data_IF_270436760684
#
_entry.id   IF_270436760684
#
_cell.length_a   1.000
_cell.length_b   1.000
_cell.length_c   1.000
_cell.angle_alpha   90.00
_cell.angle_beta   90.00
_cell.angle_gamma   90.00
#
_symmetry.space_group_name_H-M   'P 1'
#
loop_
_entity.id
_entity.type
_entity.pdbx_description
1 polymer ?
#
# COMPACT_ATOMS: atom_id res chain seq x y z
N UNK A 1 32.21 -35.71 1.21
CA UNK A 1 32.64 -35.48 -0.13
C UNK A 1 31.23 -34.19 -0.06
N UNK A 2 31.24 -33.10 0.57
CA UNK A 2 30.84 -32.05 -0.48
C UNK A 2 29.99 -32.25 -1.85
N UNK A 3 28.91 -32.72 -2.37
CA UNK A 3 28.68 -32.35 -3.49
C UNK A 3 28.69 -31.54 -4.26
N UNK A 4 29.30 -31.28 -5.31
CA UNK A 4 30.19 -30.35 -6.18
C UNK A 4 28.59 -29.19 -6.81
N UNK A 5 28.93 -28.04 -6.63
CA UNK A 5 28.00 -27.02 -6.91
C UNK A 5 28.08 -27.29 -8.56
N UNK A 6 26.94 -27.46 -9.22
CA UNK A 6 26.78 -27.38 -10.34
C UNK A 6 27.21 -25.43 -10.84
N UNK A 7 28.31 -25.55 -11.53
CA UNK A 7 28.54 -23.93 -11.92
C UNK A 7 27.18 -23.86 -13.26
N UNK A 8 26.04 -23.05 -12.80
CA UNK A 8 25.45 -22.77 -13.96
C UNK A 8 26.21 -21.60 -14.99
N UNK A 9 26.28 -22.12 -16.53
CA UNK A 9 27.19 -21.17 -17.14
C UNK A 9 26.18 -19.78 -16.79
N UNK A 10 26.60 -18.52 -16.84
CA UNK A 10 26.21 -17.67 -16.99
C UNK A 10 25.86 -17.21 -18.57
N UNK A 11 24.42 -16.66 -18.56
CA UNK A 11 23.67 -16.30 -20.01
C UNK A 11 22.81 -15.10 -20.13
N UNK A 12 22.72 -14.87 -21.07
CA UNK A 12 21.49 -13.79 -21.73
C UNK A 12 20.41 -14.81 -22.11
N UNK A 13 18.96 -13.97 -21.67
CA UNK A 13 17.95 -14.38 -22.51
C UNK A 13 17.24 -13.52 -23.04
N UNK A 14 16.54 -13.03 -24.29
CA UNK A 14 15.97 -11.85 -24.60
C UNK A 14 14.31 -12.51 -25.07
N UNK A 15 14.04 -11.47 -24.72
CA UNK A 15 12.31 -11.90 -24.50
C UNK A 15 11.82 -11.01 -25.63
N UNK A 16 11.16 -11.46 -26.31
CA UNK A 16 10.41 -10.17 -27.21
C UNK A 16 8.60 -10.34 -26.36
N UNK A 17 8.23 -9.07 -26.48
CA UNK A 17 7.35 -8.63 -25.65
C UNK A 17 6.33 -7.90 -26.58
N UNK A 18 5.31 -7.84 -26.69
CA UNK A 18 4.49 -7.39 -27.74
C UNK A 18 2.92 -7.17 -27.33
N UNK A 19 2.33 -5.61 -27.64
CA UNK A 19 0.99 -5.84 -27.31
C UNK A 19 0.20 -6.76 -27.11
N UNK A 20 -0.63 -7.28 -27.04
CA UNK A 20 -1.72 -8.17 -27.08
C UNK A 20 -3.88 -7.08 -27.05
N UNK A 21 -3.56 -6.36 -26.32
CA UNK A 21 -4.61 -5.77 -26.17
C UNK A 21 -4.69 -4.89 -24.91
N UNK A 22 -5.59 -4.35 -24.29
CA UNK A 22 -6.02 -3.49 -23.31
C UNK A 22 -7.26 -2.15 -23.48
N UNK A 23 -7.70 -1.81 -22.83
CA UNK A 23 -8.55 -1.22 -22.76
C UNK A 23 -8.51 -0.11 -23.51
N UNK A 24 -7.01 0.97 -23.91
CA UNK A 24 -7.04 1.66 -24.67
C UNK A 24 -5.58 1.55 -25.45
N UNK A 25 -5.88 -0.03 -25.76
CA UNK A 25 -5.08 -0.53 -27.29
C UNK A 25 -5.27 -0.11 -28.48
N UNK A 26 -5.03 0.64 -29.36
CA UNK A 26 -5.28 0.80 -30.20
C UNK A 26 -5.43 -0.73 -31.32
N UNK A 27 -5.87 -0.50 -32.54
CA UNK A 27 -6.72 -2.23 -33.18
C UNK A 27 -5.33 -2.75 -33.98
N UNK A 28 -4.20 -1.83 -34.09
CA UNK A 28 -3.10 -2.30 -35.05
C UNK A 28 -1.75 -2.96 -33.34
N UNK A 29 -2.18 -2.29 -32.34
CA UNK A 29 -1.50 -2.65 -31.27
C UNK A 29 -0.44 -3.36 -31.19
N UNK A 30 -1.02 -5.07 -31.76
CA UNK A 30 -0.66 -6.67 -31.94
C UNK A 30 0.90 -6.47 -33.03
N UNK A 31 1.29 -5.44 -33.50
CA UNK A 31 2.45 -4.96 -34.08
C UNK A 31 3.56 -4.28 -33.60
N UNK A 32 3.53 -3.63 -32.37
CA UNK A 32 4.24 -3.41 -31.44
C UNK A 32 4.67 -4.23 -30.68
N UNK A 33 6.12 -4.35 -30.40
CA UNK A 33 7.04 -4.99 -29.61
C UNK A 33 8.25 -4.57 -29.60
N UNK A 34 8.66 -4.96 -28.10
CA UNK A 34 10.47 -4.54 -27.80
C UNK A 34 10.77 -6.15 -27.46
N UNK A 35 12.08 -6.39 -27.72
CA UNK A 35 13.07 -7.22 -27.23
C UNK A 35 13.86 -7.03 -26.22
N UNK A 36 13.79 -7.67 -24.69
CA UNK A 36 14.53 -7.32 -23.55
C UNK A 36 15.46 -8.54 -23.26
N UNK A 37 16.61 -7.70 -22.79
CA UNK A 37 17.39 -9.15 -22.93
C UNK A 37 18.01 -8.47 -21.43
N UNK A 38 18.04 -9.64 -21.01
CA UNK A 38 18.27 -10.27 -19.43
C UNK A 38 19.56 -11.11 -18.98
N UNK A 39 19.95 -11.40 -17.60
CA UNK A 39 21.05 -12.57 -17.60
C UNK A 39 20.18 -13.18 -16.64
N UNK A 40 20.70 -14.53 -16.71
CA UNK A 40 19.87 -15.61 -16.60
C UNK A 40 19.31 -15.73 -15.28
N UNK A 41 20.41 -14.92 -14.23
CA UNK A 41 20.40 -14.63 -12.58
C UNK A 41 19.10 -13.94 -12.65
N UNK A 42 18.91 -12.83 -13.19
CA UNK A 42 17.75 -11.84 -13.15
C UNK A 42 16.80 -12.94 -12.50
N UNK A 43 15.81 -11.95 -12.35
CA UNK A 43 14.09 -12.52 -11.62
C UNK A 43 13.02 -12.69 -13.06
N UNK A 44 11.92 -13.10 -12.31
CA UNK A 44 10.67 -12.76 -13.72
C UNK A 44 10.20 -11.12 -12.91
N UNK A 45 10.20 -11.06 -12.26
CA UNK A 45 10.06 -9.20 -10.90
C UNK A 45 10.63 -8.53 -11.98
N UNK A 46 12.22 -8.69 -12.44
CA UNK A 46 13.17 -7.78 -12.94
C UNK A 46 12.47 -7.76 -14.53
N UNK A 47 11.61 -8.77 -15.01
CA UNK A 47 11.42 -8.85 -16.15
C UNK A 47 10.35 -7.60 -16.14
N UNK A 48 9.05 -8.01 -15.05
CA UNK A 48 8.17 -6.84 -14.84
C UNK A 48 8.11 -5.58 -15.15
N UNK A 49 9.32 -5.45 -13.84
CA UNK A 49 9.34 -4.04 -13.81
C UNK A 49 9.79 -3.40 -15.08
N UNK A 50 10.61 -4.27 -15.99
CA UNK A 50 11.25 -3.40 -17.54
C UNK A 50 10.29 -3.13 -18.18
N UNK A 51 9.13 -4.17 -18.68
CA UNK A 51 8.27 -3.86 -19.52
C UNK A 51 7.21 -2.92 -19.71
N UNK A 52 6.67 -2.58 -18.35
CA UNK A 52 6.29 -1.18 -18.83
C UNK A 52 7.07 0.00 -19.34
N UNK A 53 8.53 0.34 -18.53
CA UNK A 53 9.36 0.97 -18.85
C UNK A 53 9.88 1.04 -20.42
N UNK A 54 9.89 -0.14 -21.01
CA UNK A 54 10.30 -0.52 -22.36
C UNK A 54 9.46 -0.26 -23.29
N UNK A 55 7.91 -0.03 -23.27
CA UNK A 55 7.02 0.84 -23.64
C UNK A 55 6.52 2.44 -23.20
N UNK A 56 7.56 2.95 -22.39
CA UNK A 56 7.23 4.41 -22.08
C UNK A 56 6.25 4.25 -21.34
N UNK A 57 5.49 3.35 -20.45
CA UNK A 57 4.50 3.22 -19.25
C UNK A 57 5.25 4.09 -18.22
N UNK A 58 4.78 4.96 -17.68
CA UNK A 58 5.53 5.82 -16.33
C UNK A 58 4.01 5.55 -15.08
N UNK A 59 3.29 5.54 -14.99
CA UNK A 59 2.43 5.27 -14.39
C UNK A 59 2.40 4.02 -13.75
N UNK A 60 2.93 4.01 -12.50
CA UNK A 60 3.02 2.41 -11.91
C UNK A 60 1.80 1.22 -11.29
N UNK A 61 1.53 0.50 -12.25
CA UNK A 61 0.36 -0.92 -10.75
C UNK A 61 0.58 -1.71 -11.17
N UNK A 62 -0.53 -2.65 -10.18
CA UNK A 62 0.22 -3.70 -10.24
C UNK A 62 0.39 -4.65 -11.29
N UNK A 63 0.73 -5.71 -11.04
CA UNK A 63 0.55 -7.18 -12.50
C UNK A 63 1.10 -8.61 -12.41
N UNK A 64 0.72 -8.97 -13.11
CA UNK A 64 0.94 -10.57 -12.91
C UNK A 64 1.11 -10.92 -14.76
N UNK A 65 2.21 -11.88 -14.23
CA UNK A 65 2.29 -13.14 -15.37
C UNK A 65 1.04 -14.36 -14.94
N UNK A 66 0.98 -14.72 -16.25
CA UNK A 66 -0.06 -16.22 -16.21
C UNK A 66 1.43 -16.82 -17.28
N UNK A 67 1.80 -17.68 -16.93
CA UNK A 67 2.69 -18.36 -17.64
C UNK A 67 1.63 -19.67 -18.65
N UNK A 68 0.60 -20.19 -18.43
CA UNK A 68 -0.45 -20.44 -19.27
C UNK A 68 -0.90 -20.04 -20.63
N UNK A 69 -0.46 -18.78 -20.50
CA UNK A 69 -1.17 -17.54 -21.06
C UNK A 69 -2.37 -17.16 -21.07
N UNK A 70 -3.10 -17.78 -20.26
CA UNK A 70 -4.60 -17.35 -19.93
C UNK A 70 -4.83 -15.75 -18.65
N UNK A 71 -5.45 -14.99 -18.89
CA UNK A 71 -5.47 -14.08 -17.93
C UNK A 71 -6.39 -14.99 -16.25
N UNK A 72 -5.86 -14.62 -15.03
CA UNK A 72 -6.29 -14.75 -14.48
C UNK A 72 -6.27 -16.15 -13.61
N UNK A 73 -5.54 -16.51 -14.36
CA UNK A 73 -5.45 -18.75 -14.30
C UNK A 73 -3.58 -18.45 -12.99
N UNK A 74 -4.79 -18.58 -12.05
CA UNK A 74 -4.41 -18.35 -10.47
C UNK A 74 -3.27 -19.69 -10.50
N UNK A 75 -3.06 -21.24 -10.89
CA UNK A 75 -2.59 -22.08 -10.70
C UNK A 75 -1.01 -21.59 -11.71
N UNK A 76 -0.80 -20.47 -12.80
CA UNK A 76 0.47 -20.42 -13.54
C UNK A 76 0.87 -18.89 -13.21
N UNK A 77 0.42 -18.06 -11.85
CA UNK A 77 0.05 -16.77 -11.30
C UNK A 77 1.89 -16.79 -10.86
N UNK A 78 2.22 -15.29 -11.40
CA UNK A 78 2.96 -14.74 -10.36
C UNK A 78 3.17 -13.52 -10.32
N UNK A 79 3.10 -12.59 -9.61
CA UNK A 79 2.65 -11.30 -9.36
C UNK A 79 3.85 -10.51 -8.29
N UNK A 80 3.58 -9.41 -8.93
CA UNK A 80 4.86 -8.41 -8.09
C UNK A 80 4.25 -8.66 -6.33
N UNK A 81 3.57 -8.85 -6.12
CA UNK A 81 2.95 -8.44 -4.64
C UNK A 81 2.23 -9.57 -4.40
N UNK A 82 2.42 -10.71 -3.81
CA UNK A 82 1.90 -11.99 -3.95
C UNK A 82 0.17 -11.70 -2.95
N UNK A 83 0.86 -11.02 -1.63
CA UNK A 83 -0.16 -10.70 -0.85
C UNK A 83 -1.06 -9.59 -0.70
N UNK A 84 -1.46 -9.04 -1.93
CA UNK A 84 -2.11 -8.05 -2.63
C UNK A 84 -3.40 -9.11 -3.58
N UNK A 85 -3.07 -10.48 -3.62
CA UNK A 85 -4.39 -10.85 -4.30
C UNK A 85 -5.96 -11.25 -3.91
N UNK A 86 -6.82 -9.98 -4.61
CA UNK A 86 -8.21 -10.03 -4.23
C UNK A 86 -8.77 -11.10 -4.80
N UNK A 87 -8.54 -11.90 -5.37
CA UNK A 87 -9.29 -13.23 -6.05
C UNK A 87 -8.96 -14.46 -5.59
N UNK A 88 -9.57 -15.06 -4.76
CA UNK A 88 -10.14 -16.01 -4.67
C UNK A 88 -9.17 -17.27 -3.97
N UNK A 89 -8.70 -17.18 -2.68
CA UNK A 89 -7.88 -18.12 -2.25
C UNK A 89 -6.78 -18.76 -2.21
N UNK A 90 -5.93 -18.49 -3.46
CA UNK A 90 -5.04 -18.87 -3.73
C UNK A 90 -3.48 -17.99 -4.10
N UNK A 91 -2.99 -18.13 -3.16
CA UNK A 91 -1.55 -17.11 -3.47
C UNK A 91 -1.14 -17.27 -4.66
N UNK A 92 -1.00 -16.13 -5.33
CA UNK A 92 0.07 -16.47 -6.60
C UNK A 92 1.69 -16.04 -6.20
N UNK A 93 2.01 -17.17 -7.06
CA UNK A 93 3.39 -16.75 -6.38
C UNK A 93 4.79 -15.23 -6.81
N UNK A 94 5.50 -15.16 -5.76
CA UNK A 94 6.57 -14.19 -5.54
C UNK A 94 7.11 -14.23 -7.56
N UNK A 95 6.84 -13.26 -8.35
CA UNK A 95 7.48 -12.74 -9.42
C UNK A 95 9.39 -13.16 -9.31
N UNK A 96 9.50 -12.56 -8.08
CA UNK A 96 11.04 -12.16 -7.82
C UNK A 96 11.64 -14.20 -8.00
N UNK A 97 11.20 -14.66 -7.34
CA UNK A 97 11.14 -15.93 -7.25
C UNK A 97 11.81 -17.40 -8.27
N UNK A 98 11.06 -16.66 -9.36
CA UNK A 98 11.53 -17.24 -10.48
C UNK A 98 12.56 -16.76 -11.37
N UNK A 99 13.96 -17.83 -11.69
CA UNK A 99 14.68 -16.89 -12.63
C UNK A 99 14.44 -17.08 -14.06
N UNK A 100 15.29 -16.02 -14.43
CA UNK A 100 15.28 -15.60 -16.15
C UNK A 100 15.74 -17.42 -16.75
N UNK A 101 16.37 -17.16 -16.15
CA UNK A 101 16.99 -19.12 -16.91
C UNK A 101 16.16 -19.82 -16.91
N UNK A 102 14.96 -19.81 -15.80
CA UNK A 102 14.17 -21.16 -15.51
C UNK A 102 12.88 -20.77 -16.12
N UNK A 103 12.40 -19.48 -16.84
CA UNK A 103 11.23 -19.25 -17.65
C UNK A 103 10.81 -19.89 -18.61
N UNK A 104 9.39 -20.45 -18.78
CA UNK A 104 8.99 -21.19 -19.96
C UNK A 104 9.73 -20.68 -21.44
N UNK A 105 10.50 -22.08 -21.76
CA UNK A 105 10.91 -21.51 -23.32
C UNK A 105 10.03 -22.28 -24.26
N UNK A 106 9.55 -21.76 -25.38
CA UNK A 106 9.43 -21.98 -26.48
C UNK A 106 7.61 -22.03 -26.56
N UNK A 107 7.08 -20.97 -26.22
CA UNK A 107 5.74 -20.65 -25.65
C UNK A 107 5.35 -19.73 -25.16
N UNK A 108 4.95 -19.02 -25.70
CA UNK A 108 3.90 -17.33 -25.12
C UNK A 108 3.50 -17.73 -23.92
N UNK A 109 3.47 -16.43 -23.10
CA UNK A 109 2.78 -16.31 -21.53
C UNK A 109 2.39 -15.26 -21.63
N UNK A 110 1.39 -14.70 -20.84
CA UNK A 110 0.88 -13.22 -20.47
C UNK A 110 1.32 -12.71 -19.18
N UNK A 111 1.91 -11.32 -19.54
CA UNK A 111 1.51 -10.16 -18.66
C UNK A 111 0.52 -8.84 -18.35
N UNK A 112 -0.03 -9.32 -17.38
CA UNK A 112 -1.17 -8.42 -17.53
C UNK A 112 -0.33 -7.48 -16.42
N UNK A 113 -0.59 -6.09 -16.98
CA UNK A 113 -0.31 -5.03 -16.42
C UNK A 113 -1.30 -3.81 -15.88
N UNK A 114 -1.46 -3.54 -14.98
CA UNK A 114 -2.87 -2.52 -14.60
C UNK A 114 -4.33 -3.25 -14.63
N UNK A 115 -4.86 -3.50 -13.54
CA UNK A 115 -5.77 -4.92 -13.61
C UNK A 115 -7.09 -3.97 -13.84
N UNK A 116 -6.85 -2.20 -13.96
CA UNK A 116 -8.62 -1.92 -13.86
C UNK A 116 -8.39 -1.72 -15.53
N UNK A 117 -7.16 -1.53 -16.64
CA UNK A 117 -7.18 -1.07 -17.72
C UNK A 117 -6.42 -2.00 -18.58
N UNK A 118 -6.26 -3.15 -18.18
CA UNK A 118 -5.93 -4.40 -18.46
C UNK A 118 -5.24 -4.51 -19.72
N UNK A 119 -4.15 -4.12 -19.62
CA UNK A 119 -2.86 -4.54 -20.71
C UNK A 119 -2.47 -5.66 -20.75
N UNK A 120 -2.74 -5.89 -21.79
CA UNK A 120 -1.93 -7.62 -22.26
C UNK A 120 -1.18 -7.31 -23.16
N UNK A 121 0.13 -7.85 -22.41
CA UNK A 121 0.97 -8.39 -23.42
C UNK A 121 1.94 -9.93 -23.54
N UNK A 122 2.17 -10.73 -24.90
CA UNK A 122 2.64 -11.66 -25.36
C UNK A 122 4.10 -11.68 -24.67
N UNK A 123 4.55 -12.61 -24.05
CA UNK A 123 6.02 -12.72 -23.43
C UNK A 123 6.48 -13.57 -23.70
N UNK A 124 7.39 -13.70 -25.05
CA UNK A 124 8.24 -14.87 -25.57
C UNK A 124 9.87 -15.19 -25.72
N UNK A 125 10.14 -16.13 -24.79
CA UNK A 125 11.82 -16.11 -25.14
C UNK A 125 11.82 -16.21 -26.35
N UNK A 126 12.82 -15.77 -27.03
CA UNK A 126 13.44 -15.61 -28.55
C UNK A 126 14.98 -16.21 -28.75
N UNK A 127 15.29 -15.58 -27.65
CA UNK A 127 17.10 -16.25 -27.84
C UNK A 127 17.85 -16.25 -26.47
N UNK A 128 18.08 -17.28 -26.26
CA UNK A 128 19.35 -17.48 -25.17
C UNK A 128 20.61 -17.06 -25.47
N UNK A 129 21.24 -16.22 -25.57
CA UNK A 129 22.87 -15.83 -25.61
C UNK A 129 23.74 -16.22 -24.54
N UNK A 130 25.30 -15.62 -24.85
CA UNK A 130 26.41 -16.35 -24.32
C UNK A 130 26.40 -15.50 -22.92
N UNK A 131 27.53 -15.40 -22.28
CA UNK A 131 27.74 -14.97 -21.03
C UNK A 131 27.49 -13.14 -21.06
N UNK A 132 26.44 -12.54 -20.22
CA UNK A 132 26.54 -11.29 -19.76
C UNK A 132 27.93 -10.35 -19.64
N UNK A 133 27.65 -9.34 -20.93
CA UNK A 133 28.88 -8.25 -21.11
C UNK A 133 28.63 -7.86 -19.77
N UNK A 134 29.82 -7.43 -19.12
CA UNK A 134 29.98 -6.91 -17.88
C UNK A 134 30.32 -5.37 -17.64
N UNK A 135 29.86 -4.74 -18.94
CA UNK A 135 30.17 -3.38 -19.31
C UNK A 135 28.08 -2.82 -19.53
N UNK A 136 27.26 -3.94 -19.53
CA UNK A 136 25.91 -3.73 -20.14
C UNK A 136 25.41 -3.85 -18.63
N UNK A 137 24.19 -2.89 -18.39
CA UNK A 137 23.35 -2.85 -17.38
C UNK A 137 22.00 -3.91 -18.11
N UNK A 138 21.92 -4.53 -17.57
CA UNK A 138 20.60 -5.61 -17.62
C UNK A 138 19.32 -5.37 -16.70
N UNK A 139 18.37 -5.52 -16.60
CA UNK A 139 17.66 -5.51 -18.28
C UNK A 139 17.89 -4.33 -19.03
N UNK A 140 18.24 -4.12 -20.69
CA UNK A 140 18.50 -3.81 -21.87
C UNK A 140 17.07 -3.81 -22.74
N UNK A 141 16.55 -3.15 -23.27
CA UNK A 141 15.78 -3.02 -24.87
C UNK A 141 16.89 -3.26 -26.10
N UNK A 142 17.05 -4.17 -26.89
CA UNK A 142 17.70 -4.65 -27.63
C UNK A 142 17.34 -4.33 -28.74
N UNK A 143 15.91 -4.54 -28.92
CA UNK A 143 15.04 -3.98 -30.42
C UNK A 143 14.11 -3.53 -30.02
N UNK A 144 13.16 -2.82 -30.91
CA UNK A 144 11.94 -2.35 -31.12
C UNK A 144 11.49 -2.12 -32.20
N UNK A 145 9.92 -2.20 -32.27
CA UNK A 145 9.16 -2.18 -33.53
C UNK A 145 7.65 -1.48 -33.25
N UNK A 146 7.65 -1.03 -33.80
CA UNK A 146 6.33 0.27 -34.08
C UNK A 146 6.27 1.59 -32.33
N UNK A 147 5.18 2.47 -32.76
CA UNK A 147 5.50 3.42 -31.60
C UNK A 147 4.46 2.77 -30.70
N UNK A 148 4.55 2.95 -29.60
CA UNK A 148 3.71 3.02 -28.67
C UNK A 148 2.79 4.29 -28.17
N UNK A 149 1.38 3.19 -28.33
CA UNK A 149 0.40 4.31 -27.97
C UNK A 149 0.79 4.65 -26.18
N UNK A 150 0.10 5.93 -26.02
CA UNK A 150 0.35 6.52 -24.68
C UNK A 150 -0.37 5.48 -23.68
N UNK A 151 0.01 5.04 -22.70
CA UNK A 151 -0.82 4.30 -21.51
C UNK A 151 -1.94 4.52 -21.49
N UNK A 152 -2.17 5.95 -21.30
CA UNK A 152 -3.60 6.82 -20.88
C UNK A 152 -3.78 7.32 -22.45
N UNK A 153 -5.24 7.49 -23.49
CA UNK A 153 -5.39 8.08 -24.37
C UNK A 153 -5.16 9.71 -23.94
N UNK A 154 -4.93 10.42 -24.43
CA UNK A 154 -5.07 12.40 -24.21
C UNK A 154 -6.41 11.99 -24.49
N UNK A 155 -6.94 12.33 -23.61
CA UNK A 155 -8.15 12.84 -23.42
C UNK A 155 -8.10 14.17 -24.28
N UNK A 156 -9.43 14.45 -24.91
CA UNK A 156 -9.65 15.91 -25.88
C UNK A 156 -9.64 16.53 -24.74
N UNK A 157 -8.67 18.09 -24.75
CA UNK A 157 -9.22 18.74 -23.36
C UNK A 157 -9.89 19.16 -22.74
N UNK A 158 -11.23 18.63 -22.62
CA UNK A 158 -12.39 19.16 -21.86
C UNK A 158 -12.42 18.55 -20.69
N UNK A 159 -11.64 17.54 -20.18
CA UNK A 159 -11.49 17.14 -18.47
C UNK A 159 -10.77 18.62 -17.99
N UNK A 160 -11.11 19.39 -17.08
CA UNK A 160 -10.47 19.84 -16.71
C UNK A 160 -9.53 19.55 -15.21
N UNK A 161 -8.45 18.58 -14.95
CA UNK A 161 -8.01 17.90 -14.50
C UNK A 161 -8.36 18.42 -13.11
N UNK A 162 -7.99 19.78 -13.15
CA UNK A 162 -7.70 20.80 -11.89
C UNK A 162 -9.17 20.75 -11.07
N UNK A 163 -10.50 20.67 -12.01
CA UNK A 163 -11.93 21.01 -11.43
C UNK A 163 -12.16 19.30 -11.06
N UNK A 164 -12.08 18.10 -11.79
CA UNK A 164 -11.93 16.97 -11.16
C UNK A 164 -10.72 16.81 -9.70
N UNK A 165 -9.96 17.02 -9.66
CA UNK A 165 -8.75 16.77 -8.66
C UNK A 165 -9.53 18.07 -7.27
N UNK A 166 -10.12 19.41 -7.54
CA UNK A 166 -11.03 19.84 -6.91
C UNK A 166 -12.19 18.99 -6.50
N UNK A 167 -13.13 18.72 -7.16
CA UNK A 167 -14.23 18.06 -7.26
C UNK A 167 -13.84 16.91 -5.80
N UNK A 168 -12.77 15.67 -6.42
CA UNK A 168 -12.63 14.94 -5.51
C UNK A 168 -11.92 15.29 -4.24
N UNK A 169 -11.29 16.46 -4.05
CA UNK A 169 -10.86 16.63 -3.15
C UNK A 169 -12.03 17.31 -1.77
N UNK A 170 -13.14 17.76 -2.83
CA UNK A 170 -14.10 18.63 -1.76
C UNK A 170 -15.15 16.92 -1.55
N UNK A 171 -15.14 16.58 -2.03
CA UNK A 171 -16.10 15.27 -1.97
C UNK A 171 -15.30 14.23 -0.40
N UNK A 172 -13.52 14.31 -0.61
CA UNK A 172 -13.13 13.56 0.35
C UNK A 172 -13.25 14.22 1.53
N UNK A 173 -13.30 16.09 1.26
CA UNK A 173 -13.01 16.65 2.65
C UNK A 173 -14.20 17.05 3.15
N UNK A 174 -15.48 16.43 2.27
CA UNK A 174 -17.18 16.25 2.84
C UNK A 174 -16.97 15.07 3.51
N UNK A 175 -16.48 13.79 3.04
CA UNK A 175 -16.67 12.43 3.83
C UNK A 175 -15.79 12.24 5.25
N UNK A 176 -14.55 12.90 5.14
CA UNK A 176 -13.95 13.24 6.77
C UNK A 176 -14.84 13.94 7.36
N UNK A 177 -15.54 14.69 7.28
CA UNK A 177 -16.29 16.07 7.80
C UNK A 177 -17.79 15.08 8.44
N UNK A 178 -18.30 14.39 7.61
CA UNK A 178 -19.49 12.86 8.44
C UNK A 178 -18.65 12.56 9.06
N UNK A 179 -17.67 12.23 8.76
CA UNK A 179 -16.64 10.68 9.85
C UNK A 179 -16.56 11.66 11.35
N UNK A 180 -16.35 12.57 11.39
CA UNK A 180 -16.06 13.78 12.31
C UNK A 180 -17.44 13.78 13.31
N UNK A 181 -18.58 14.11 12.60
CA UNK A 181 -20.15 14.45 13.01
C UNK A 181 -20.05 12.91 13.65
N UNK A 182 -20.16 11.86 13.02
CA UNK A 182 -20.36 10.70 13.48
C UNK A 182 -19.18 10.73 14.62
N UNK A 183 -18.13 10.51 14.73
CA UNK A 183 -17.28 10.53 16.23
C UNK A 183 -17.96 11.45 17.02
N UNK A 184 -18.28 12.41 16.99
CA UNK A 184 -18.89 13.30 17.66
C UNK A 184 -20.41 12.57 18.70
N UNK A 185 -21.32 12.29 17.61
CA UNK A 185 -22.46 11.75 18.12
C UNK A 185 -22.25 10.55 18.98
N UNK A 186 -21.14 9.30 18.65
CA UNK A 186 -20.78 8.44 19.15
C UNK A 186 -20.39 8.62 20.55
N UNK A 187 -19.34 9.57 20.65
CA UNK A 187 -18.24 10.15 21.93
C UNK A 187 -18.95 11.40 22.08
N UNK A 188 -20.45 11.81 22.91
CA UNK A 188 -20.58 13.55 22.90
C UNK A 188 -19.68 13.70 24.05
N UNK A 189 -19.26 15.09 24.32
CA UNK A 189 -18.46 15.50 25.51
C UNK A 189 -18.75 14.90 27.06
N UNK A 190 -19.58 14.61 27.30
CA UNK A 190 -19.74 14.01 28.68
C UNK A 190 -19.66 12.24 28.56
N UNK A 191 -19.27 11.74 27.34
CA UNK A 191 -18.67 10.13 27.20
C UNK A 191 -17.02 10.31 27.10
N UNK A 192 -15.92 11.20 27.13
CA UNK A 192 -15.02 11.06 26.35
C UNK A 192 -14.21 11.79 27.60
N UNK A 193 -13.19 10.52 27.74
CA UNK A 193 -12.07 11.03 29.45
C UNK A 193 -11.31 12.45 29.35
N UNK A 194 -11.22 13.14 30.64
CA UNK A 194 -10.75 14.18 30.69
C UNK A 194 -8.89 14.08 30.56
N UNK A 195 -8.21 15.23 30.26
CA UNK A 195 -6.93 14.98 29.67
C UNK A 195 -6.32 14.14 31.03
N UNK A 196 -5.06 13.66 30.30
CA UNK A 196 -4.46 12.51 31.65
C UNK A 196 -2.97 13.31 31.40
N UNK A 197 -2.66 14.58 32.11
CA UNK A 197 -2.18 15.44 31.99
C UNK A 197 -0.48 15.02 32.43
N UNK A 198 -0.50 14.31 33.19
CA UNK A 198 1.03 13.19 33.72
C UNK A 198 1.80 12.35 32.86
N UNK A 199 0.47 11.18 32.16
CA UNK A 199 1.30 10.38 31.37
C UNK A 199 1.07 11.13 29.86
N UNK A 200 0.59 12.27 29.63
CA UNK A 200 0.71 12.74 27.97
C UNK A 200 2.50 13.33 28.48
N UNK A 201 2.46 14.68 29.01
CA UNK A 201 4.00 14.94 29.73
C UNK A 201 5.03 13.98 29.44
N UNK A 202 4.82 12.35 30.09
CA UNK A 202 5.71 11.54 30.05
C UNK A 202 5.83 10.52 28.84
N UNK A 203 4.79 10.51 27.97
CA UNK A 203 4.80 10.36 26.50
C UNK A 203 5.58 11.34 25.43
N UNK A 204 5.37 12.63 25.36
CA UNK A 204 5.90 13.59 24.80
C UNK A 204 7.62 13.64 25.11
N UNK A 205 8.05 13.81 26.45
CA UNK A 205 9.11 13.48 26.71
C UNK A 205 9.70 12.40 25.78
N UNK A 206 9.00 11.29 25.52
CA UNK A 206 9.79 10.19 25.06
C UNK A 206 10.12 9.94 23.77
N UNK A 207 9.02 10.77 23.51
CA UNK A 207 8.52 11.20 21.86
C UNK A 207 9.69 11.57 21.33
N UNK A 208 9.81 13.26 22.19
CA UNK A 208 11.19 13.85 21.60
C UNK A 208 12.33 13.86 21.49
N UNK A 209 12.55 12.48 22.79
CA UNK A 209 13.86 12.12 22.94
C UNK A 209 14.25 10.98 22.14
N UNK A 210 12.97 9.64 21.32
CA UNK A 210 13.20 8.77 20.59
C UNK A 210 12.79 9.65 19.07
N UNK A 211 12.41 10.52 18.73
CA UNK A 211 12.10 11.15 17.13
C UNK A 211 13.56 11.44 16.56
N UNK A 212 14.22 10.75 15.92
CA UNK A 212 15.62 10.92 15.04
C UNK A 212 16.56 9.59 15.84
N UNK A 213 16.14 8.68 16.55
CA UNK A 213 16.60 7.40 16.96
C UNK A 213 16.70 6.21 16.04
N UNK A 214 16.43 5.17 16.62
CA UNK A 214 16.38 3.72 15.94
C UNK A 214 15.21 2.90 16.09
N UNK A 215 14.18 3.70 16.63
CA UNK A 215 12.92 3.03 16.83
C UNK A 215 11.80 3.02 15.57
N UNK A 216 11.72 1.70 14.97
CA UNK A 216 10.96 1.91 13.89
C UNK A 216 9.44 2.15 13.90
N UNK A 217 8.81 2.19 14.73
CA UNK A 217 7.49 3.33 15.11
C UNK A 217 7.51 4.30 14.97
N UNK A 218 8.47 4.98 16.33
CA UNK A 218 9.10 6.00 16.24
C UNK A 218 9.15 6.85 14.67
N UNK A 219 10.29 5.86 13.80
CA UNK A 219 10.83 7.01 12.83
C UNK A 219 9.38 7.14 11.50
N UNK A 220 8.69 5.94 11.69
CA UNK A 220 7.21 5.66 10.92
C UNK A 220 6.27 7.10 11.38
N UNK A 221 5.93 6.93 12.40
CA UNK A 221 5.35 8.44 13.59
C UNK A 221 6.08 9.58 12.51
N UNK A 222 7.36 9.82 12.39
CA UNK A 222 8.36 10.80 12.13
C UNK A 222 7.70 11.17 10.84
N UNK A 223 7.90 10.03 9.92
CA UNK A 223 7.71 10.19 8.34
C UNK A 223 5.83 10.96 7.95
N UNK A 224 5.18 10.09 8.85
CA UNK A 224 3.92 10.05 7.92
C UNK A 224 3.70 11.79 8.71
N UNK A 225 3.62 11.75 9.56
CA UNK A 225 3.12 13.15 10.41
C UNK A 225 3.72 14.39 10.18
N UNK A 226 5.29 14.11 9.11
CA UNK A 226 6.41 15.49 8.83
C UNK A 226 6.72 15.81 10.12
N UNK A 227 7.18 15.14 11.39
CA UNK A 227 7.76 15.66 12.44
C UNK A 227 8.79 16.24 12.76
N UNK A 228 9.36 17.35 12.04
CA UNK A 228 10.98 17.75 11.93
C UNK A 228 11.08 18.70 12.90
N UNK A 229 12.27 18.72 13.33
CA UNK A 229 12.74 19.71 14.30
C UNK A 229 12.91 21.43 13.82
N UNK A 230 12.16 22.30 14.24
CA UNK A 230 11.53 22.13 16.23
C UNK A 230 10.12 21.72 16.27
N UNK A 231 10.32 20.33 16.82
CA UNK A 231 9.07 19.77 17.33
C UNK A 231 7.97 20.53 18.00
N UNK A 232 6.34 20.80 17.79
CA UNK A 232 5.33 21.13 18.64
C UNK A 232 5.93 21.52 20.20
N UNK A 233 5.90 22.65 20.44
CA UNK A 233 6.08 22.60 22.19
C UNK A 233 4.74 22.46 22.99
N UNK A 234 3.66 22.68 22.22
CA UNK A 234 2.55 21.94 23.21
C UNK A 234 2.62 20.63 23.17
N UNK A 235 2.53 19.97 23.87
CA UNK A 235 2.74 18.59 24.38
C UNK A 235 1.40 17.64 23.88
N UNK A 236 -0.09 18.35 23.74
CA UNK A 236 -0.99 18.02 23.62
C UNK A 236 -0.81 18.02 21.66
N UNK A 237 -0.58 18.93 21.12
CA UNK A 237 -0.48 19.26 19.99
C UNK A 237 0.60 18.27 19.44
N UNK A 238 1.54 17.76 20.02
CA UNK A 238 2.50 17.02 19.71
C UNK A 238 2.27 15.61 19.61
N UNK A 239 1.34 15.20 20.39
CA UNK A 239 0.98 13.74 20.76
C UNK A 239 -0.22 13.26 19.97
N UNK A 240 -1.18 14.16 19.03
CA UNK A 240 -1.85 14.17 18.44
C UNK A 240 -1.60 14.41 17.10
N UNK A 241 -0.77 14.93 16.81
CA UNK A 241 0.03 14.58 15.46
C UNK A 241 0.31 13.80 15.47
N UNK A 242 1.79 12.44 16.27
CA UNK A 242 2.11 11.70 16.31
C UNK A 242 0.77 10.65 16.06
N UNK A 243 -0.26 10.67 17.07
CA UNK A 243 -0.94 9.86 17.01
C UNK A 243 -2.44 9.70 15.49
N UNK A 244 -2.09 11.06 15.53
CA UNK A 244 -2.88 10.70 13.70
C UNK A 244 -2.19 11.16 12.96
N UNK A 245 -0.82 10.51 12.90
CA UNK A 245 0.26 10.45 11.98
C UNK A 245 -0.29 9.35 10.58
N UNK A 246 -0.74 8.04 11.26
CA UNK A 246 -1.44 7.17 9.61
C UNK A 246 -2.79 7.56 9.48
N UNK A 247 -3.46 8.59 10.08
CA UNK A 247 -4.61 8.41 9.85
C UNK A 247 -4.69 9.18 8.46
N UNK A 248 -4.05 10.58 8.84
CA UNK A 248 -3.72 11.97 8.48
C UNK A 248 -3.69 11.38 6.57
N UNK A 249 -2.99 10.34 6.67
CA UNK A 249 -2.43 9.76 5.20
C UNK A 249 -3.05 9.85 4.26
N UNK A 250 -3.02 10.34 2.74
CA UNK A 250 -3.54 10.64 1.43
C UNK A 250 -2.98 10.40 0.12
N UNK A 251 -1.96 9.52 0.52
CA UNK A 251 -0.74 8.92 -0.58
C UNK A 251 0.37 8.47 -0.38
N UNK A 252 1.48 8.66 -0.95
CA UNK A 252 2.71 8.49 -0.92
C UNK A 252 3.57 9.33 0.47
N UNK A 253 3.93 8.53 1.21
CA UNK A 253 4.33 8.99 2.27
C UNK A 253 5.94 8.86 2.66
N UNK A 254 6.56 8.31 1.36
CA UNK A 254 7.54 7.46 1.57
C UNK A 254 7.77 6.54 2.81
N UNK A 255 7.15 6.05 3.01
CA UNK A 255 7.24 4.71 4.26
C UNK A 255 7.02 3.47 3.53
N UNK A 256 7.55 2.28 4.27
CA UNK A 256 7.49 0.97 3.18
C UNK A 256 5.81 1.10 2.64
N UNK A 257 6.01 0.40 1.61
CA UNK A 257 5.14 0.22 0.65
C UNK A 257 3.66 -0.87 0.91
N UNK A 258 4.44 -2.18 1.86
CA UNK A 258 3.72 -2.62 2.55
C UNK A 258 2.62 -1.94 3.75
N UNK A 259 3.41 -1.53 4.52
CA UNK A 259 2.53 -0.72 5.25
C UNK A 259 1.81 0.64 4.92
N UNK A 260 2.22 1.44 3.74
CA UNK A 260 1.74 2.12 3.29
C UNK A 260 0.43 1.65 2.69
N UNK A 261 0.18 0.64 2.19
CA UNK A 261 -0.92 0.17 1.44
C UNK A 261 -1.75 -0.65 2.24
N UNK A 262 -1.12 -0.96 3.47
CA UNK A 262 -1.92 -1.98 4.37
C UNK A 262 -2.87 -0.87 5.13
N UNK A 263 -2.44 0.59 5.67
CA UNK A 263 -2.72 1.54 6.51
C UNK A 263 -3.75 2.31 5.06
N UNK A 264 -3.47 2.50 3.91
CA UNK A 264 -4.64 2.66 2.77
C UNK A 264 -5.83 2.13 2.77
N UNK A 265 -6.15 0.45 3.16
CA UNK A 265 -6.86 -0.48 2.93
C UNK A 265 -7.88 0.18 4.33
N UNK A 266 -7.69 0.75 5.26
CA UNK A 266 -8.65 1.15 6.31
C UNK A 266 -9.63 2.54 5.97
N UNK A 267 -10.60 2.32 6.22
CA UNK A 267 -11.85 3.18 5.35
C UNK A 267 -11.95 4.43 6.20
N UNK A 268 -12.89 5.11 6.21
CA UNK A 268 -12.58 6.11 7.25
C UNK A 268 -14.18 5.77 8.50
N UNK A 269 -14.74 5.13 7.81
CA UNK A 269 -15.86 3.97 8.78
C UNK A 269 -14.99 3.04 9.46
N UNK A 270 -13.82 2.53 9.14
CA UNK A 270 -12.85 1.41 10.06
C UNK A 270 -12.46 2.18 11.46
N UNK A 271 -11.89 3.48 10.80
CA UNK A 271 -11.11 4.64 12.32
C UNK A 271 -11.96 4.83 13.12
N UNK A 272 -13.06 5.06 12.95
CA UNK A 272 -14.33 5.91 13.71
C UNK A 272 -14.42 4.37 14.63
N UNK A 273 -15.01 2.99 13.88
CA UNK A 273 -15.44 2.32 14.94
C UNK A 273 -14.68 1.59 15.58
N UNK A 274 -13.40 1.77 15.37
CA UNK A 274 -12.32 0.93 15.89
C UNK A 274 -12.01 2.18 17.13
N UNK A 275 -11.66 3.43 17.06
CA UNK A 275 -11.59 4.12 18.24
C UNK A 275 -13.01 4.18 19.12
N UNK A 276 -14.14 4.22 18.53
CA UNK A 276 -15.25 4.52 19.37
C UNK A 276 -15.87 3.26 20.20
N UNK A 277 -15.15 2.08 19.86
CA UNK A 277 -15.47 0.72 20.35
C UNK A 277 -14.61 0.61 21.52
N UNK A 278 -13.40 1.18 21.62
CA UNK A 278 -12.00 1.28 22.38
C UNK A 278 -12.62 1.84 23.35
N UNK A 279 -13.03 3.22 23.19
CA UNK A 279 -13.48 4.25 24.30
C UNK A 279 -14.78 4.21 24.96
N UNK A 280 -15.31 3.20 24.14
CA UNK A 280 -16.72 2.84 25.24
C UNK A 280 -16.69 1.47 25.82
N UNK A 281 -15.28 0.44 25.41
CA UNK A 281 -14.87 -0.24 26.39
C UNK A 281 -14.39 0.15 27.64
N UNK A 282 -13.73 1.56 27.13
CA UNK A 282 -13.18 2.29 28.21
C UNK A 282 -11.48 1.56 28.52
N UNK A 283 -11.04 2.12 29.74
CA UNK A 283 -8.97 1.79 29.81
C UNK A 283 -8.95 0.30 30.29
N UNK A 284 -7.81 0.06 29.42
CA UNK A 284 -8.19 -1.70 29.50
C UNK A 284 -8.88 -2.28 28.47
N UNK A 285 -9.53 -1.47 27.47
CA UNK A 285 -9.86 -2.01 26.67
C UNK A 285 -9.50 -3.28 25.48
N UNK A 286 -9.73 -3.86 24.88
CA UNK A 286 -8.82 -4.98 24.06
C UNK A 286 -8.84 -3.98 22.64
N UNK A 287 -7.44 -4.12 22.42
CA UNK A 287 -7.04 -3.53 20.70
C UNK A 287 -6.24 -4.09 19.72
N UNK A 288 -6.49 -5.72 20.44
CA UNK A 288 -5.93 -6.74 19.12
C UNK A 288 -6.97 -6.36 18.12
N UNK A 289 -6.21 -6.59 16.94
CA UNK A 289 -7.21 -6.81 15.83
C UNK A 289 -7.92 -7.02 15.59
N UNK A 290 -8.07 -8.82 15.76
CA UNK A 290 -9.78 -8.96 15.51
C UNK A 290 -10.93 -8.36 16.34
N UNK A 291 -10.60 -7.89 18.20
CA UNK A 291 -11.38 -7.37 18.06
C UNK A 291 -11.64 -5.79 18.10
N UNK A 292 -10.69 -5.07 17.42
CA UNK A 292 -11.20 -3.83 16.82
C UNK A 292 -11.96 -4.12 15.31
N UNK A 293 -11.59 -5.46 14.53
CA UNK A 293 -12.64 -5.26 13.37
C UNK A 293 -14.60 -5.97 14.23
N UNK A 294 -14.33 -6.43 15.19
CA UNK A 294 -15.62 -6.84 16.07
C UNK A 294 -16.47 -5.61 16.92
N UNK A 295 -15.04 -4.69 16.98
CA UNK A 295 -15.93 -2.33 17.57
C UNK A 295 -16.52 -2.35 16.35
N UNK A 296 -15.69 -2.57 14.99
CA UNK A 296 -15.92 -1.84 14.04
C UNK A 296 -17.75 -2.31 13.37
N UNK A 297 -17.53 -3.58 13.56
CA UNK A 297 -18.71 -4.22 12.98
C UNK A 297 -20.16 -4.18 13.90
N UNK A 298 -19.73 -4.13 15.81
CA UNK A 298 -20.19 -3.33 16.48
C UNK A 298 -21.09 -2.07 16.50
N UNK A 299 -20.30 -1.05 15.75
CA UNK A 299 -20.90 0.46 15.98
C UNK A 299 -21.87 0.77 15.18
N UNK A 300 -23.31 1.34 16.06
CA UNK A 300 -24.19 1.42 15.48
C UNK A 300 -24.17 2.55 14.41
N UNK A 301 -22.96 3.64 14.89
CA UNK A 301 -23.25 4.66 14.45
C UNK A 301 -22.51 4.72 12.70
N UNK A 302 -21.64 3.60 12.71
CA UNK A 302 -20.64 3.22 11.26
C UNK A 302 -21.88 2.91 10.50
N UNK A 303 -22.03 2.79 9.35
CA UNK A 303 -22.92 2.21 8.12
C UNK A 303 -21.79 1.18 7.15
N UNK A 304 -22.24 0.34 7.50
CA UNK A 304 -21.35 -0.97 6.84
C UNK A 304 -20.78 -2.11 8.37
N UNK A 305 -20.54 -2.71 7.53
CA UNK A 305 -20.21 -4.09 8.64
C UNK A 305 -18.44 -4.31 7.51
N UNK A 306 -17.54 -4.58 8.24
CA UNK A 306 -16.12 -5.10 7.46
C UNK A 306 -16.43 -6.38 6.48
N UNK A 307 -16.39 -6.26 5.12
CA UNK A 307 -16.84 -7.43 4.42
C UNK A 307 -16.12 -8.60 5.25
N UNK A 308 -16.77 -10.00 5.75
CA UNK A 308 -16.23 -10.79 6.16
C UNK A 308 -14.67 -11.24 5.27
N UNK A 309 -14.84 -11.40 3.95
CA UNK A 309 -13.76 -11.72 2.98
C UNK A 309 -13.04 -10.44 2.92
N UNK A 310 -13.04 -9.37 3.82
CA UNK A 310 -12.14 -7.91 3.72
C UNK A 310 -11.43 -7.93 5.43
N UNK A 311 -11.92 -8.76 6.15
CA UNK A 311 -11.64 -9.21 7.72
C UNK A 311 -10.43 -9.02 7.86
N UNK A 312 -9.29 -9.66 6.96
CA UNK A 312 -8.13 -10.37 7.25
C UNK A 312 -7.35 -9.21 6.78
N UNK A 313 -7.30 -8.23 6.03
CA UNK A 313 -7.06 -7.38 5.46
C UNK A 313 -6.69 -6.23 6.10
N UNK A 314 -8.13 -5.42 7.00
CA UNK A 314 -8.57 -4.75 7.82
C UNK A 314 -7.42 -5.11 9.28
N UNK A 315 -7.67 -6.06 10.01
CA UNK A 315 -6.60 -7.10 10.61
C UNK A 315 -5.54 -6.85 10.59
N UNK A 316 -4.94 -7.25 9.57
CA UNK A 316 -3.54 -6.50 8.65
C UNK A 316 -2.65 -5.33 8.73
N UNK A 317 -4.17 -4.75 8.76
CA UNK A 317 -3.67 -3.06 8.53
C UNK A 317 -3.86 -2.62 10.05
N UNK A 318 -4.41 -3.05 10.94
CA UNK A 318 -4.53 -2.46 12.36
C UNK A 318 -3.12 -3.16 13.16
N UNK A 319 -2.28 -4.47 12.72
CA UNK A 319 -1.16 -5.10 13.27
C UNK A 319 0.10 -3.78 13.08
N UNK A 320 -0.43 -3.13 11.66
CA UNK A 320 0.86 -2.38 11.02
C UNK A 320 0.85 -0.75 12.05
N UNK A 321 -0.71 -0.63 12.91
CA UNK A 321 -1.24 0.13 13.22
C UNK A 321 -0.45 0.64 14.67
N UNK A 322 -0.92 -0.52 15.08
CA UNK A 322 -0.31 -0.76 16.74
C UNK A 322 0.68 -0.71 17.34
N UNK A 323 1.93 -0.90 16.54
CA UNK A 323 3.34 -0.43 17.10
C UNK A 323 3.51 0.82 17.15
N UNK A 324 2.73 1.66 16.00
CA UNK A 324 2.41 3.07 16.33
C UNK A 324 1.61 3.57 17.72
N UNK A 325 0.52 3.29 17.94
CA UNK A 325 0.37 3.52 19.03
C UNK A 325 0.56 3.05 20.71
N UNK A 326 1.11 1.81 20.25
CA UNK A 326 2.01 1.45 21.64
C UNK A 326 3.35 2.29 21.81
N UNK A 327 3.86 3.14 21.14
CA UNK A 327 5.49 3.46 20.53
C UNK A 327 4.77 5.14 21.67
N UNK A 328 3.56 5.21 21.43
CA UNK A 328 2.80 6.98 22.42
C UNK A 328 2.39 6.62 23.43
N UNK A 329 2.00 5.18 23.76
CA UNK A 329 1.42 4.98 24.82
C UNK A 329 -0.18 5.32 24.18
N UNK A 330 -0.75 5.40 23.43
CA UNK A 330 -2.18 4.99 23.44
C UNK A 330 -2.87 3.90 23.69
N UNK A 331 -1.84 2.45 23.47
CA UNK A 331 -1.88 1.39 23.83
C UNK A 331 -0.95 0.75 24.76
N UNK A 332 -1.33 0.32 25.70
CA UNK A 332 0.05 -0.12 26.42
C UNK A 332 0.37 -1.79 25.28
N UNK A 333 2.01 -2.07 26.19
CA UNK A 333 2.40 -3.45 25.62
C UNK A 333 1.56 -4.62 25.48
N UNK A 334 0.19 -4.93 26.25
CA UNK A 334 -0.58 -5.90 26.00
C UNK A 334 -1.77 -5.43 25.49
N UNK A 335 -1.63 -4.50 24.67
CA UNK A 335 -2.68 -3.89 23.49
C UNK A 335 -3.83 -3.58 24.15
N UNK A 336 -3.89 -3.08 25.69
CA UNK A 336 -4.85 -2.69 25.99
C UNK A 336 -4.88 -0.89 25.87
N UNK A 337 -6.02 -0.26 25.58
CA UNK A 337 -6.45 1.18 25.76
C UNK A 337 -5.78 1.58 26.78
N UNK A 338 -4.71 2.90 26.93
CA UNK A 338 -4.68 3.61 28.23
C UNK A 338 -5.70 4.25 28.55
N UNK A 339 -5.56 5.86 29.58
CA UNK A 339 -6.20 6.72 29.43
C UNK A 339 -5.69 7.62 28.88
N UNK A 340 -4.35 7.52 28.55
CA UNK A 340 -3.57 8.57 27.01
C UNK A 340 -4.62 8.21 25.72
N UNK A 341 -4.80 7.13 25.58
CA UNK A 341 -5.20 6.81 24.13
C UNK A 341 -6.84 6.89 24.63
N UNK A 342 -7.57 6.72 25.73
CA UNK A 342 -8.74 7.06 25.82
C UNK A 342 -9.63 8.52 25.56
N UNK A 343 -8.24 9.13 26.16
CA UNK A 343 -8.60 10.76 25.54
C UNK A 343 -8.48 10.93 24.40
N UNK A 344 -7.22 10.71 23.54
CA UNK A 344 -6.03 11.02 22.61
C UNK A 344 -6.71 10.59 21.33
N UNK A 345 -7.24 9.31 21.20
CA UNK A 345 -7.80 8.40 19.75
C UNK A 345 -8.50 9.59 19.54
N UNK A 346 -9.79 9.53 19.79
CA UNK A 346 -10.84 10.24 18.99
C UNK A 346 -10.55 11.82 18.69
N UNK A 347 -9.74 12.45 19.23
CA UNK A 347 -9.19 13.93 18.91
C UNK A 347 -8.00 13.62 17.81
N UNK A 348 -7.51 12.83 17.72
CA UNK A 348 -6.10 12.98 16.90
C UNK A 348 -6.79 12.37 15.33
N UNK A 349 -7.87 11.36 15.21
CA UNK A 349 -8.98 11.37 14.33
C UNK A 349 -9.73 12.38 14.00
N UNK A 350 -10.30 13.39 14.92
CA UNK A 350 -11.01 14.53 14.32
C UNK A 350 -9.84 16.00 13.83
N UNK A 351 -8.85 15.60 14.36
CA UNK A 351 -7.18 16.34 14.06
C UNK A 351 -6.75 16.05 12.82
N UNK A 352 -6.69 14.89 12.32
CA UNK A 352 -6.66 14.45 11.16
C UNK A 352 -7.06 15.10 9.84
N UNK A 353 -8.42 15.00 10.19
CA UNK A 353 -9.24 15.12 9.34
C UNK A 353 -10.09 16.72 9.78
N UNK A 354 -8.85 17.71 10.01
CA UNK A 354 -9.06 19.16 9.71
C UNK A 354 -9.67 20.10 10.86
N UNK A 355 -10.51 18.95 11.88
CA UNK A 355 -11.28 19.37 12.72
C UNK A 355 -10.48 19.42 14.23
N UNK A 356 -11.50 19.93 15.28
CA UNK A 356 -11.34 19.88 16.48
C UNK A 356 -12.41 18.94 17.45
N UNK A 357 -12.15 18.42 18.30
CA UNK A 357 -13.35 17.82 19.78
C UNK A 357 -13.53 18.79 20.13
N UNK A 358 -13.97 19.86 19.89
CA UNK A 358 -13.78 21.17 21.29
C UNK A 358 -14.60 20.32 22.85
N UNK A 359 -14.28 20.17 24.03
CA UNK A 359 -14.85 19.86 24.85
C UNK A 359 -15.54 21.13 25.53
N UNK A 360 -16.17 21.69 26.12
CA UNK A 360 -17.26 22.81 26.29
C UNK A 360 -16.53 23.72 27.16
#
# INVERSE_FOLDING_TARGET
MSPARSSVTPSTHTFRVRILGGFYAPSDARQIWRELELTGDQTLGDLGEAIPFAFGFHDLHLWSFFLSGEPWDAATEYALSPSLDPVGGRRARAADRLRIRDAPAGKEFLFLFDYGDEWHFGVRLVRTGEAPNPGVRYPQVVASHGQTPPQYPAVEDDWDEEAEDEEFLAQWEQAEAQAVEVLRRALPPGARPPLPAADLAAACRRLRAGLGGHDPALETIRRAAGLEPPLPADDAALWLAAAGALIAMRGPSGLDPELEAAVMALELADWVGAVVGLVRGGVGANAEPAALVAAINDCPEVEGTVDPDDADLVELAFEVVLPTWEAIDAVDVDRRLTDLGAWGLPRALARAWGSDLHDP
#
